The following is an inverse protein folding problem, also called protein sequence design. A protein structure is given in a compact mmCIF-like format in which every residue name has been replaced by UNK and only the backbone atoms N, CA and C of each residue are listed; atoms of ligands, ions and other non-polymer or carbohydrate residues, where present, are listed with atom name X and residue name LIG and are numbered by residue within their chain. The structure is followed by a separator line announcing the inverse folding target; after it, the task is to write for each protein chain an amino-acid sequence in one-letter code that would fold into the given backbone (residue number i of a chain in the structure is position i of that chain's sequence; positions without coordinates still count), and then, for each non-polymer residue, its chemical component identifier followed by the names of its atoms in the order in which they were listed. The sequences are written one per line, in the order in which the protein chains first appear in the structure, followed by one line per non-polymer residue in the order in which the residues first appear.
data_IF_286259963614
#
_entry.id   IF_286259963614
#
_cell.length_a   1.000
_cell.length_b   1.000
_cell.length_c   1.000
_cell.angle_alpha   90.00
_cell.angle_beta   90.00
_cell.angle_gamma   90.00
#
_symmetry.space_group_name_H-M   'P 1'
#
loop_
_entity.id
_entity.type
_entity.pdbx_description
1 polymer ?
#
# COMPACT_ATOMS: atom_id res chain seq x y z
N UNK A 1 -36.46 0.92 23.97
CA UNK A 1 -35.34 0.31 24.31
C UNK A 1 -33.86 0.90 24.25
N UNK A 2 -33.67 2.00 25.10
CA UNK A 2 -32.88 3.13 24.60
C UNK A 2 -31.89 3.56 25.69
N UNK A 3 -30.45 3.53 25.55
CA UNK A 3 -29.75 4.09 26.14
C UNK A 3 -28.30 3.13 26.19
N UNK A 4 -28.21 2.22 26.60
CA UNK A 4 -27.16 1.27 26.75
C UNK A 4 -26.21 0.49 26.00
N UNK A 5 -27.35 0.03 25.04
CA UNK A 5 -26.96 -1.06 23.81
C UNK A 5 -26.23 -0.08 22.94
N UNK A 6 -26.61 0.94 22.55
CA UNK A 6 -26.38 2.06 21.85
C UNK A 6 -24.36 3.02 22.39
N UNK A 7 -24.55 3.05 23.55
CA UNK A 7 -23.46 3.48 24.07
C UNK A 7 -22.32 2.18 23.89
N UNK A 8 -22.71 1.07 24.43
CA UNK A 8 -21.76 0.25 24.28
C UNK A 8 -21.17 -0.53 22.85
N UNK A 9 -21.69 -0.59 21.63
CA UNK A 9 -21.83 -0.09 20.47
C UNK A 9 -21.11 0.83 20.02
N UNK A 10 -21.24 2.26 20.52
CA UNK A 10 -20.33 2.92 20.05
C UNK A 10 -19.17 2.96 20.36
N UNK A 11 -18.41 2.34 21.88
CA UNK A 11 -17.46 1.62 22.30
C UNK A 11 -16.96 1.43 21.70
N UNK A 12 -17.29 -0.12 21.04
CA UNK A 12 -17.00 -1.02 20.09
C UNK A 12 -16.54 -0.56 18.73
N UNK A 13 -17.29 0.03 18.09
CA UNK A 13 -16.68 0.68 17.13
C UNK A 13 -15.93 1.64 16.61
N UNK A 14 -15.32 2.29 17.98
CA UNK A 14 -14.80 3.80 18.21
C UNK A 14 -13.13 2.61 18.52
N UNK A 15 -13.09 1.50 18.94
CA UNK A 15 -12.39 0.87 19.65
C UNK A 15 -11.01 0.55 19.06
N UNK A 16 -9.67 0.39 19.16
CA UNK A 16 -8.68 0.11 18.08
C UNK A 16 -8.54 -1.13 18.01
N UNK A 17 -8.92 -2.24 18.47
CA UNK A 17 -9.62 -3.80 17.73
C UNK A 17 -10.41 -3.41 16.56
N UNK A 18 -11.41 -2.73 16.59
CA UNK A 18 -12.39 -2.66 15.26
C UNK A 18 -12.11 -2.01 14.37
N UNK A 19 -10.83 -0.94 14.82
CA UNK A 19 -10.07 0.30 13.58
C UNK A 19 -8.85 -0.65 12.68
N UNK A 20 -8.39 -2.18 12.76
CA UNK A 20 -8.14 -2.93 12.21
C UNK A 20 -9.22 -3.07 11.25
N UNK A 21 -8.05 -2.58 9.83
CA UNK A 21 -8.72 -3.34 8.52
C UNK A 21 -8.50 -4.61 8.10
N UNK A 22 -10.02 -4.93 7.76
CA UNK A 22 -9.74 -6.63 7.09
C UNK A 22 -8.19 -6.11 6.11
N UNK A 23 -7.61 -7.65 6.61
CA UNK A 23 -6.27 -7.84 5.49
C UNK A 23 -6.60 -8.25 3.89
N UNK A 24 -5.99 -7.82 3.21
CA UNK A 24 -6.04 -7.90 2.03
C UNK A 24 -5.87 -9.09 1.37
N UNK A 25 -5.02 -9.85 1.87
CA UNK A 25 -4.56 -11.01 1.64
C UNK A 25 -4.43 -11.77 2.92
N UNK A 26 -4.81 -13.30 3.24
CA UNK A 26 -4.68 -13.98 4.18
C UNK A 26 -3.36 -14.34 4.46
N UNK A 27 -2.22 -14.35 3.34
CA UNK A 27 -0.79 -14.59 3.58
C UNK A 27 -0.09 -13.75 4.46
N UNK A 28 0.23 -13.65 5.61
CA UNK A 28 1.18 -12.78 6.26
C UNK A 28 2.84 -13.11 5.87
N UNK A 29 2.70 -13.80 5.71
CA UNK A 29 4.53 -14.53 5.12
C UNK A 29 4.85 -14.34 3.28
N UNK A 30 3.57 -14.06 2.60
CA UNK A 30 3.43 -13.70 1.46
C UNK A 30 4.19 -12.99 1.08
N UNK A 31 5.17 -13.31 -0.40
CA UNK A 31 6.16 -12.30 -0.87
C UNK A 31 5.25 -11.11 -1.84
N UNK A 32 4.68 -9.93 -0.99
CA UNK A 32 3.98 -8.74 -1.80
C UNK A 32 4.78 -7.87 -1.85
N UNK A 33 4.82 -7.26 -3.19
CA UNK A 33 5.22 -5.98 -3.22
C UNK A 33 4.63 -4.89 -2.64
N UNK A 34 3.65 -5.09 -1.61
CA UNK A 34 2.75 -3.71 -0.91
C UNK A 34 2.48 -4.58 0.29
N UNK A 35 2.68 -3.60 1.34
CA UNK A 35 1.83 -4.22 2.50
C UNK A 35 0.61 -4.84 2.35
N UNK A 36 0.24 -5.97 2.92
CA UNK A 36 -1.34 -6.91 3.15
C UNK A 36 -1.68 -6.41 4.12
N UNK A 37 -1.04 -6.32 5.39
CA UNK A 37 -2.05 -6.48 6.46
C UNK A 37 -1.41 -5.15 7.26
N UNK A 38 -2.39 -4.46 8.11
CA UNK A 38 -1.95 -3.52 9.38
C UNK A 38 -0.67 -4.35 10.26
N UNK A 39 0.34 -3.46 10.51
CA UNK A 39 1.29 -3.63 11.35
C UNK A 39 1.06 -3.64 12.88
N UNK A 40 1.24 -4.21 13.96
CA UNK A 40 1.05 -3.48 15.07
C UNK A 40 1.48 -4.14 15.95
N UNK A 41 2.33 -2.90 16.96
CA UNK A 41 3.06 -2.14 17.71
C UNK A 41 2.79 -2.45 19.18
N UNK A 42 3.43 -2.65 20.04
CA UNK A 42 2.91 -3.04 21.38
C UNK A 42 4.72 -2.53 22.19
N UNK A 43 4.41 -1.80 23.30
CA UNK A 43 5.43 -0.88 24.01
C UNK A 43 5.97 -2.54 24.55
N UNK A 44 7.54 -2.68 25.21
CA UNK A 44 8.17 -3.24 25.72
C UNK A 44 7.70 -3.90 26.60
N UNK A 45 6.73 -3.11 27.33
CA UNK A 45 6.32 -3.18 28.46
C UNK A 45 5.17 -4.49 28.58
N UNK A 46 4.95 -4.28 27.80
CA UNK A 46 3.27 -4.72 27.25
C UNK A 46 4.08 -6.43 26.13
N UNK A 47 4.80 -6.22 25.88
CA UNK A 47 5.51 -6.97 24.91
C UNK A 47 6.37 -8.17 25.63
N UNK A 48 7.20 -8.00 27.07
CA UNK A 48 7.46 -8.57 28.19
C UNK A 48 6.42 -9.85 28.74
N UNK A 49 4.76 -9.39 28.85
CA UNK A 49 4.14 -9.72 28.89
C UNK A 49 3.17 -10.80 27.70
N UNK A 50 3.57 -10.27 26.85
CA UNK A 50 3.30 -10.96 25.44
C UNK A 50 1.48 -10.23 25.15
N UNK A 51 1.43 -9.35 25.68
CA UNK A 51 0.18 -8.65 25.19
C UNK A 51 -0.01 -7.58 24.64
N UNK A 52 -1.01 -7.64 23.49
CA UNK A 52 -1.02 -7.11 22.00
C UNK A 52 -1.94 -6.39 22.05
N UNK A 53 -2.87 -6.73 23.52
CA UNK A 53 -4.12 -5.97 22.61
C UNK A 53 -5.76 -7.07 21.91
N UNK A 54 -4.47 -8.14 21.94
CA UNK A 54 -5.75 -9.45 21.25
C UNK A 54 -6.72 -9.92 22.23
N UNK A 55 -7.08 -11.10 21.70
CA UNK A 55 -8.31 -11.72 22.26
C UNK A 55 -7.54 -12.45 23.31
N UNK A 56 -6.15 -12.98 23.36
CA UNK A 56 -5.19 -14.04 24.17
C UNK A 56 -3.79 -13.07 24.04
N UNK A 57 -3.05 -13.78 25.06
CA UNK A 57 -1.70 -13.44 24.74
C UNK A 57 -0.73 -14.55 23.94
N UNK A 58 -0.04 -14.00 23.72
CA UNK A 58 0.79 -14.50 22.98
C UNK A 58 2.31 -15.25 23.37
N UNK A 59 2.96 -16.21 22.39
CA UNK A 59 4.13 -17.00 22.97
C UNK A 59 4.87 -16.11 23.19
N UNK A 60 5.58 -15.80 24.54
CA UNK A 60 7.08 -15.77 24.85
C UNK A 60 7.88 -15.26 23.81
N UNK A 61 7.92 -16.22 23.05
CA UNK A 61 9.06 -16.72 21.52
C UNK A 61 8.96 -15.04 20.77
N UNK A 62 7.78 -15.09 21.32
CA UNK A 62 7.91 -13.54 19.74
C UNK A 62 8.26 -12.64 20.53
N UNK A 63 8.52 -12.15 21.47
CA UNK A 63 9.42 -11.10 22.13
C UNK A 63 8.81 -9.88 21.86
N UNK A 64 9.86 -8.89 21.87
CA UNK A 64 9.51 -7.45 21.47
C UNK A 64 9.63 -7.29 19.90
N UNK A 65 8.83 -7.66 19.48
CA UNK A 65 8.52 -7.48 18.32
C UNK A 65 7.01 -6.71 17.49
N UNK A 66 7.15 -6.85 16.12
CA UNK A 66 5.92 -5.91 15.29
C UNK A 66 5.39 -6.69 14.83
N UNK A 67 3.72 -7.31 14.92
CA UNK A 67 3.20 -8.08 14.42
C UNK A 67 2.10 -7.69 13.52
N UNK A 68 1.56 -9.18 12.28
CA UNK A 68 0.19 -8.82 12.34
C UNK A 68 -0.54 -10.22 12.06
N UNK A 69 -1.67 -10.00 12.29
CA UNK A 69 -2.33 -11.20 12.09
C UNK A 69 -3.91 -11.25 11.38
N UNK A 70 -4.20 -12.85 10.88
CA UNK A 70 -5.09 -12.41 9.91
C UNK A 70 -6.78 -12.91 10.83
N UNK A 71 -6.65 -13.52 11.84
CA UNK A 71 -7.90 -13.93 12.75
C UNK A 71 -7.61 -13.20 14.59
N UNK A 72 -8.30 -12.78 15.09
CA UNK A 72 -7.84 -12.94 16.82
C UNK A 72 -8.48 -13.83 17.51
N UNK A 73 -9.26 -15.04 16.64
CA UNK A 73 -9.37 -16.19 17.36
C UNK A 73 -10.17 -17.28 16.03
N UNK A 74 -8.93 -18.22 15.77
CA UNK A 74 -9.10 -19.33 14.85
C UNK A 74 -10.11 -20.54 15.28
N UNK A 75 -10.05 -21.42 14.35
CA UNK A 75 -11.28 -22.84 15.43
C UNK A 75 -10.27 -23.14 16.21
N UNK A 76 -8.66 -23.40 16.05
CA UNK A 76 -8.18 -23.93 17.32
C UNK A 76 -7.87 -23.15 18.65
N UNK A 77 -9.02 -22.33 18.45
CA UNK A 77 -9.36 -20.94 19.87
C UNK A 77 -7.57 -20.42 20.11
N UNK A 78 -7.06 -20.02 18.96
CA UNK A 78 -5.63 -19.38 18.53
C UNK A 78 -5.41 -18.23 17.83
N UNK A 79 -4.99 -16.82 18.20
CA UNK A 79 -4.91 -16.05 17.08
C UNK A 79 -3.88 -16.33 15.94
N UNK A 80 -4.24 -15.98 14.86
CA UNK A 80 -3.17 -16.32 13.58
C UNK A 80 -2.89 -15.15 13.36
N UNK A 81 -1.23 -15.14 13.98
CA UNK A 81 -0.24 -13.94 14.04
C UNK A 81 0.89 -14.26 13.79
N UNK A 82 1.64 -13.60 12.84
CA UNK A 82 2.90 -13.63 12.38
C UNK A 82 3.79 -12.45 13.08
N UNK A 83 5.26 -12.57 12.98
CA UNK A 83 5.99 -11.26 13.34
C UNK A 83 6.00 -10.53 11.54
N UNK A 84 5.68 -9.63 11.63
CA UNK A 84 6.04 -8.56 10.45
C UNK A 84 6.38 -7.43 11.00
N UNK A 85 7.53 -6.96 10.59
CA UNK A 85 7.78 -5.61 10.42
C UNK A 85 9.01 -5.28 9.08
N UNK A 86 9.17 -5.88 8.42
CA UNK A 86 9.56 -5.57 7.59
C UNK A 86 9.41 -4.39 6.24
N UNK A 87 7.52 -4.52 6.05
CA UNK A 87 7.53 -3.47 5.60
C UNK A 87 7.25 -2.18 6.37
N UNK A 88 7.61 -1.99 7.67
CA UNK A 88 7.81 -0.97 8.42
C UNK A 88 9.21 -0.31 8.14
N UNK A 89 9.80 -1.31 8.33
CA UNK A 89 11.77 -0.80 8.48
C UNK A 89 11.82 -0.14 6.88
N UNK A 90 11.28 -0.64 5.93
CA UNK A 90 11.16 0.22 4.23
C UNK A 90 10.65 1.02 4.02
N UNK A 91 9.32 0.89 4.52
CA UNK A 91 9.32 2.22 5.04
C UNK A 91 9.82 3.20 5.76
N UNK A 92 10.32 3.39 6.47
CA UNK A 92 10.88 4.12 7.42
C UNK A 92 12.21 4.21 6.57
N UNK A 93 13.35 3.46 6.19
CA UNK A 93 14.54 3.60 4.82
C UNK A 93 14.14 4.55 4.33
N UNK A 94 12.92 4.15 3.37
CA UNK A 94 12.13 4.99 2.39
C UNK A 94 12.62 6.31 2.58
N UNK A 95 11.47 6.71 3.73
CA UNK A 95 11.53 8.20 4.08
C UNK A 95 13.05 8.08 4.54
N UNK A 96 13.69 7.69 5.33
CA UNK A 96 15.56 8.11 5.29
C UNK A 96 16.33 8.86 4.50
N UNK A 97 16.04 8.16 3.18
CA UNK A 97 16.46 8.49 2.00
C UNK A 97 16.37 9.80 1.30
N UNK A 98 14.79 10.58 1.60
CA UNK A 98 14.32 12.14 1.12
C UNK A 98 14.07 11.75 0.19
N UNK A 99 13.90 11.19 -0.56
CA UNK A 99 13.65 10.83 -2.24
C UNK A 99 11.86 11.19 -2.77
N UNK A 100 11.79 12.08 -2.87
CA UNK A 100 10.16 12.54 -3.39
C UNK A 100 9.92 11.45 -4.69
N UNK A 101 8.82 11.04 -4.34
CA UNK A 101 7.95 10.24 -5.58
C UNK A 101 6.93 11.38 -5.74
N UNK A 102 8.06 11.17 -7.26
CA UNK A 102 6.79 11.61 -9.01
C UNK A 102 6.18 10.67 -9.55
N UNK A 103 5.14 11.19 -9.86
CA UNK A 103 4.15 10.46 -10.94
C UNK A 103 4.45 10.86 -12.57
N UNK A 104 4.97 9.90 -13.29
CA UNK A 104 5.65 9.89 -14.51
C UNK A 104 4.45 9.70 -15.51
N UNK A 105 3.29 9.28 -15.16
CA UNK A 105 2.42 9.75 -16.17
C UNK A 105 1.03 10.70 -16.01
N UNK A 106 1.16 11.48 -14.74
CA UNK A 106 0.49 12.33 -14.44
C UNK A 106 0.43 13.51 -13.80
N UNK A 107 0.75 14.58 -14.33
CA UNK A 107 1.01 15.93 -13.81
C UNK A 107 0.35 16.42 -12.31
N UNK A 108 -0.50 15.72 -11.79
CA UNK A 108 -1.56 15.76 -10.62
C UNK A 108 -1.43 14.85 -9.85
N UNK A 109 -1.03 15.58 -8.56
CA UNK A 109 -0.99 14.86 -7.46
C UNK A 109 -1.91 14.26 -7.13
N UNK A 110 -2.13 13.32 -6.87
CA UNK A 110 -3.61 12.57 -5.93
C UNK A 110 -3.73 13.00 -4.89
N UNK A 111 -3.05 13.15 -4.35
CA UNK A 111 -3.46 13.88 -2.26
C UNK A 111 -4.09 15.47 -2.83
N UNK A 112 -3.37 16.38 -3.85
CA UNK A 112 -3.85 17.60 -3.98
C UNK A 112 -3.96 17.84 -5.52
N UNK A 113 -5.52 18.10 -5.57
CA UNK A 113 -6.04 18.73 -6.38
C UNK A 113 -6.01 19.91 -7.07
N UNK A 114 -5.38 20.43 -6.44
CA UNK A 114 -5.65 21.81 -7.01
C UNK A 114 -4.56 22.59 -8.10
N UNK A 115 -5.02 23.26 -8.87
CA UNK A 115 -4.06 23.50 -10.38
C UNK A 115 -2.73 24.34 -9.99
N UNK A 116 -2.78 24.91 -8.81
CA UNK A 116 -1.29 25.32 -8.35
C UNK A 116 -0.31 24.38 -7.97
N UNK A 117 -1.18 22.93 -7.76
CA UNK A 117 0.27 22.15 -7.31
C UNK A 117 0.60 21.34 -8.12
N UNK A 118 0.03 21.62 -9.49
CA UNK A 118 0.95 20.59 -10.73
C UNK A 118 2.03 20.72 -10.73
N UNK A 119 2.63 19.53 -10.89
CA UNK A 119 4.58 19.60 -11.76
C UNK A 119 4.31 20.55 -12.75
N UNK A 120 5.10 21.28 -12.80
CA UNK A 120 5.32 22.41 -13.76
C UNK A 120 5.81 21.27 -15.28
N UNK A 121 6.56 20.21 -15.48
CA UNK A 121 6.67 20.00 -16.82
C UNK A 121 6.69 18.39 -16.23
N UNK A 122 6.14 17.89 -17.45
CA UNK A 122 6.46 16.66 -17.60
C UNK A 122 7.77 15.93 -17.75
N UNK A 123 8.36 14.94 -17.43
CA UNK A 123 9.38 14.45 -17.87
C UNK A 123 9.20 14.16 -19.42
N UNK A 124 10.02 14.86 -20.21
CA UNK A 124 10.73 14.27 -21.90
C UNK A 124 10.90 12.72 -21.20
N UNK A 125 10.75 11.49 -21.28
CA UNK A 125 11.59 10.39 -21.16
C UNK A 125 11.62 10.33 -22.72
N UNK A 126 12.90 10.35 -22.98
CA UNK A 126 13.48 10.26 -24.21
C UNK A 126 12.82 8.74 -24.98
N UNK A 127 11.65 8.21 -24.46
CA UNK A 127 10.98 7.10 -25.30
C UNK A 127 10.20 7.64 -26.20
N UNK A 128 10.04 7.04 -27.17
CA UNK A 128 8.50 7.84 -28.34
C UNK A 128 7.60 7.09 -28.10
N UNK A 129 7.70 5.80 -26.53
CA UNK A 129 6.54 5.22 -26.51
C UNK A 129 5.82 6.56 -25.49
N UNK A 130 6.54 6.86 -24.66
CA UNK A 130 6.18 7.88 -23.36
C UNK A 130 5.51 9.69 -23.94
N UNK A 131 6.11 9.78 -25.60
CA UNK A 131 5.69 10.63 -26.27
C UNK A 131 4.43 10.89 -26.78
N UNK A 132 4.01 9.50 -27.31
CA UNK A 132 2.87 9.07 -28.41
C UNK A 132 1.52 8.56 -26.85
N UNK A 133 1.80 8.64 -25.28
CA UNK A 133 0.67 8.34 -24.92
C UNK A 133 0.48 6.47 -25.00
N UNK A 134 1.60 5.63 -25.21
CA UNK A 134 1.18 4.56 -25.85
C UNK A 134 0.69 3.34 -24.23
N UNK A 135 0.60 2.48 -24.13
CA UNK A 135 0.33 1.81 -23.58
C UNK A 135 2.02 0.74 -23.57
N UNK A 136 2.58 0.17 -22.11
CA UNK A 136 3.56 0.01 -22.33
C UNK A 136 4.03 -1.24 -22.69
N UNK A 137 2.82 -1.83 -23.56
CA UNK A 137 3.51 -3.11 -24.39
C UNK A 137 2.64 -2.78 -25.71
N UNK A 138 3.01 -1.93 -26.49
CA UNK A 138 2.57 -1.88 -28.01
C UNK A 138 3.32 -2.57 -28.81
N UNK A 139 2.83 -3.73 -29.25
CA UNK A 139 3.52 -4.08 -30.69
C UNK A 139 4.03 -3.28 -31.63
N UNK A 140 5.15 -3.48 -32.09
CA UNK A 140 5.80 -2.67 -33.71
C UNK A 140 4.57 -2.87 -34.64
N UNK A 141 3.88 -3.33 -34.90
CA UNK A 141 2.96 -3.63 -35.67
C UNK A 141 1.98 -2.66 -35.45
N UNK A 142 1.37 -1.97 -33.88
CA UNK A 142 0.27 -0.87 -33.84
C UNK A 142 0.64 0.09 -34.32
N UNK A 143 2.11 0.65 -33.99
CA UNK A 143 3.00 1.74 -34.35
C UNK A 143 2.91 1.69 -35.57
N UNK A 144 2.90 0.91 -36.36
CA UNK A 144 3.43 1.48 -37.36
C UNK A 144 2.02 1.67 -38.20
N UNK A 145 0.87 1.09 -37.52
CA UNK A 145 -0.34 1.06 -38.24
C UNK A 145 -0.99 2.71 -38.27
N UNK A 146 -0.61 3.11 -36.76
CA UNK A 146 -0.91 4.78 -36.11
C UNK A 146 0.03 5.48 -37.15
N UNK A 147 1.47 5.37 -37.42
CA UNK A 147 2.19 5.93 -38.57
C UNK A 147 1.36 6.55 -39.86
N UNK A 148 1.20 4.74 -40.51
CA UNK A 148 0.31 5.13 -42.14
C UNK A 148 -0.71 5.94 -41.71
N UNK A 149 -1.42 5.88 -40.42
CA UNK A 149 -2.75 6.76 -40.16
C UNK A 149 -2.54 8.45 -40.12
N UNK A 150 -1.32 8.48 -40.20
CA UNK A 150 -0.19 10.02 -40.35
C UNK A 150 0.55 10.14 -40.97
N UNK A 151 0.31 10.68 -42.10
CA UNK A 151 1.01 10.43 -43.66
C UNK A 151 2.21 11.52 -43.36
N UNK A 152 1.91 12.59 -42.72
CA UNK A 152 2.73 13.69 -42.27
C UNK A 152 4.10 13.54 -40.98
N UNK A 153 3.60 12.80 -40.48
CA UNK A 153 4.77 12.52 -39.30
C UNK A 153 5.46 11.07 -39.92
N UNK A 154 4.93 10.11 -40.68
CA UNK A 154 5.68 9.40 -41.15
C UNK A 154 6.57 10.01 -41.77
N UNK A 155 6.75 11.06 -42.75
CA UNK A 155 8.03 11.61 -44.10
C UNK A 155 8.56 11.95 -43.22
N UNK A 156 8.31 12.92 -42.15
CA UNK A 156 9.55 13.47 -40.94
C UNK A 156 10.71 12.16 -40.60
N UNK A 157 10.14 11.40 -40.46
CA UNK A 157 10.72 10.19 -40.08
C UNK A 157 11.81 8.98 -40.87
N UNK A 158 11.29 9.36 -42.01
CA UNK A 158 12.07 8.75 -43.55
C UNK A 158 13.50 9.13 -43.98
N UNK A 159 13.88 10.50 -43.41
CA UNK A 159 15.12 11.48 -43.52
C UNK A 159 16.14 10.79 -42.56
#
# INVERSE_FOLDING_TARGET
MSGSSSELFNLVKNSRLAQVAKPLSNNIRGNSKTPTHQVIFTPKSSALRSDYGLKSTLPNKIGSSHISFNDIDNRQSMPDVEKNSGFHYKQLMFQELGLCIKTHFTNKNPLFYHENNKSNKPMKDGSLINTLNLPTKVQISEINKILKKNPQIYKEFQN
#
